data_IF_896739962893
#
_entry.id   IF_896739962893
#
_cell.length_a   1.000
_cell.length_b   1.000
_cell.length_c   1.000
_cell.angle_alpha   90.00
_cell.angle_beta   90.00
_cell.angle_gamma   90.00
#
_symmetry.space_group_name_H-M   'P 1'
#
loop_
_entity.id
_entity.type
_entity.pdbx_description
1 polymer ?
#
# COMPACT_ATOMS: atom_id res chain seq x y z
N UNK A 1 0.89 38.35 29.59
CA UNK A 1 1.22 37.21 30.89
C UNK A 1 1.05 35.77 30.37
N UNK A 2 2.01 35.44 29.78
CA UNK A 2 2.16 33.60 29.16
C UNK A 2 2.14 33.11 30.32
N UNK A 3 1.30 32.17 30.57
CA UNK A 3 1.52 30.62 31.33
C UNK A 3 2.06 29.47 30.71
N UNK A 4 3.30 29.49 30.64
CA UNK A 4 3.73 27.89 30.11
C UNK A 4 2.99 27.06 30.77
N UNK A 5 2.87 25.95 30.43
CA UNK A 5 2.04 24.59 31.08
C UNK A 5 3.12 24.00 30.61
N UNK A 6 3.69 23.13 32.10
CA UNK A 6 4.76 22.39 32.45
C UNK A 6 4.73 21.06 32.15
N UNK A 7 4.99 20.39 31.38
CA UNK A 7 4.82 19.10 30.85
C UNK A 7 5.95 18.53 31.91
N UNK A 8 5.06 17.82 33.11
CA UNK A 8 5.98 16.88 33.73
C UNK A 8 6.07 15.71 33.16
N UNK A 9 7.92 15.23 32.69
CA UNK A 9 8.11 14.15 32.07
C UNK A 9 7.91 12.78 32.80
N UNK A 10 6.77 11.72 32.37
CA UNK A 10 6.93 10.65 32.65
C UNK A 10 7.11 9.95 31.32
N UNK A 11 8.46 9.80 31.38
CA UNK A 11 9.23 8.63 30.59
C UNK A 11 9.06 8.08 29.09
N UNK A 12 9.22 8.86 28.57
CA UNK A 12 9.20 8.41 26.29
C UNK A 12 10.81 8.00 26.55
N UNK A 13 11.22 7.28 26.88
CA UNK A 13 12.53 6.89 26.65
C UNK A 13 12.35 5.98 24.84
N UNK A 14 12.29 7.50 24.34
CA UNK A 14 12.55 6.99 22.98
C UNK A 14 14.24 7.07 22.43
N UNK A 15 14.68 6.06 22.75
CA UNK A 15 16.02 5.47 22.25
C UNK A 15 15.84 6.01 20.37
N UNK A 16 15.73 6.98 20.11
CA UNK A 16 16.78 8.00 18.31
C UNK A 16 17.56 7.38 18.72
N UNK A 17 18.48 6.28 18.62
CA UNK A 17 19.42 5.90 17.76
C UNK A 17 19.26 5.98 16.57
N UNK A 18 19.57 7.53 16.27
CA UNK A 18 19.80 7.65 14.78
C UNK A 18 21.28 7.14 14.52
N UNK A 19 21.62 6.07 14.55
CA UNK A 19 22.78 5.24 13.44
C UNK A 19 22.32 5.82 12.30
N UNK A 20 22.57 6.79 11.15
CA UNK A 20 22.39 6.35 10.15
C UNK A 20 23.46 5.48 9.31
N UNK A 21 22.72 4.04 9.81
CA UNK A 21 23.35 3.07 9.13
C UNK A 21 22.07 2.66 8.08
N UNK A 22 23.02 3.22 6.88
CA UNK A 22 22.48 3.28 5.45
C UNK A 22 22.23 1.49 5.09
N UNK A 23 21.36 1.23 4.76
CA UNK A 23 20.86 -0.21 4.25
C UNK A 23 20.17 -1.43 5.68
N UNK A 24 19.65 -0.95 6.73
CA UNK A 24 18.85 -1.69 7.36
C UNK A 24 18.31 -2.45 6.45
N UNK A 25 18.22 -3.96 5.48
CA UNK A 25 17.25 -4.20 5.19
C UNK A 25 15.78 -4.62 5.85
N UNK A 26 14.90 -4.60 5.26
CA UNK A 26 13.60 -4.37 6.11
C UNK A 26 13.15 -6.04 6.80
N UNK A 27 13.96 -7.19 6.20
CA UNK A 27 14.17 -8.46 6.64
C UNK A 27 15.34 -8.84 6.81
N UNK A 28 15.20 -10.42 7.28
CA UNK A 28 16.52 -10.66 6.72
C UNK A 28 17.27 -11.44 5.29
N UNK A 29 18.56 -11.37 5.62
CA UNK A 29 18.90 -11.97 4.09
C UNK A 29 17.81 -13.50 3.55
N UNK A 30 17.65 -14.14 4.83
CA UNK A 30 17.37 -15.28 4.43
C UNK A 30 15.79 -15.28 3.88
N UNK A 31 15.22 -14.65 4.82
CA UNK A 31 13.88 -14.18 4.38
C UNK A 31 13.65 -14.04 2.34
N UNK A 32 14.78 -13.41 2.03
CA UNK A 32 14.63 -12.78 0.90
C UNK A 32 14.72 -13.81 -0.02
N UNK A 33 15.95 -14.55 0.33
CA UNK A 33 16.39 -16.30 -0.20
C UNK A 33 15.20 -17.08 -0.40
N UNK A 34 14.57 -17.28 0.48
CA UNK A 34 13.62 -18.26 0.83
C UNK A 34 12.09 -17.38 -0.30
N UNK A 35 12.26 -16.17 -0.09
CA UNK A 35 10.64 -15.87 -1.26
C UNK A 35 11.12 -16.28 -2.69
N UNK A 36 12.51 -15.91 -2.97
CA UNK A 36 12.96 -15.92 -4.46
C UNK A 36 12.63 -17.73 -4.75
N UNK A 37 13.25 -18.51 -3.72
CA UNK A 37 12.84 -20.40 -4.04
C UNK A 37 11.90 -20.35 -4.38
N UNK A 38 10.88 -19.67 -3.78
CA UNK A 38 9.59 -20.07 -3.59
C UNK A 38 9.01 -19.66 -4.89
N UNK A 39 9.30 -18.64 -5.02
CA UNK A 39 8.65 -18.05 -6.52
C UNK A 39 8.99 -18.18 -7.20
N UNK A 40 10.81 -19.28 -7.62
CA UNK A 40 10.73 -19.75 -8.59
C UNK A 40 10.23 -21.36 -8.92
N UNK A 41 9.97 -21.66 -7.56
CA UNK A 41 9.37 -23.16 -7.91
C UNK A 41 7.80 -22.96 -8.16
N UNK A 42 7.20 -22.01 -7.45
CA UNK A 42 5.87 -21.97 -8.27
C UNK A 42 5.70 -21.31 -9.42
N UNK A 43 6.77 -20.95 -10.32
CA UNK A 43 6.48 -20.20 -11.84
C UNK A 43 6.68 -21.65 -12.69
N UNK A 44 7.79 -21.90 -11.73
CA UNK A 44 8.79 -23.58 -12.65
C UNK A 44 9.31 -23.72 -13.40
N UNK A 45 9.32 -22.57 -14.87
CA UNK A 45 9.91 -22.58 -15.95
C UNK A 45 10.69 -20.98 -16.56
N UNK A 46 11.03 -20.91 -17.11
CA UNK A 46 11.53 -19.55 -17.79
C UNK A 46 12.33 -18.60 -17.21
N UNK A 47 12.68 -17.68 -17.13
CA UNK A 47 12.88 -16.49 -16.55
C UNK A 47 12.00 -15.39 -16.08
N UNK A 48 12.42 -15.36 -15.04
CA UNK A 48 11.24 -13.87 -14.05
C UNK A 48 11.81 -12.35 -14.08
N UNK A 49 11.44 -11.89 -14.47
CA UNK A 49 11.94 -10.55 -14.87
C UNK A 49 11.41 -9.34 -14.04
N UNK A 50 11.63 -8.79 -12.57
CA UNK A 50 10.80 -7.89 -11.91
C UNK A 50 11.74 -6.89 -11.79
N UNK A 51 10.69 -5.83 -12.31
CA UNK A 51 11.14 -4.14 -12.64
C UNK A 51 11.20 -3.50 -11.63
N UNK A 52 12.24 -2.69 -10.45
CA UNK A 52 12.57 -1.90 -9.79
C UNK A 52 11.50 -0.80 -10.61
N UNK A 53 11.23 0.57 -9.68
CA UNK A 53 10.68 1.68 -9.92
C UNK A 53 12.28 2.69 -10.27
N UNK A 54 11.90 3.48 -11.03
CA UNK A 54 12.77 4.69 -11.20
C UNK A 54 12.42 5.95 -10.24
N UNK A 55 13.13 6.97 -10.13
CA UNK A 55 12.86 8.40 -10.27
C UNK A 55 11.74 9.01 -11.10
N UNK A 56 10.80 9.93 -10.92
CA UNK A 56 9.68 10.38 -11.38
C UNK A 56 9.91 12.02 -11.13
N UNK A 57 10.41 12.79 -12.41
CA UNK A 57 10.59 13.96 -12.04
C UNK A 57 8.51 14.26 -12.10
N UNK A 58 9.00 15.89 -11.29
CA UNK A 58 7.55 16.38 -10.82
C UNK A 58 7.01 17.33 -12.07
N UNK A 59 8.07 18.71 -11.95
CA UNK A 59 7.77 19.71 -13.53
C UNK A 59 9.13 19.98 -14.05
N UNK A 60 10.20 19.30 -13.61
CA UNK A 60 11.61 19.80 -14.55
C UNK A 60 12.43 18.59 -14.50
N UNK A 61 13.25 18.39 -15.23
CA UNK A 61 14.43 17.36 -15.15
C UNK A 61 15.67 17.71 -14.37
N UNK A 62 15.96 17.04 -13.41
CA UNK A 62 17.25 16.95 -11.78
C UNK A 62 16.83 18.17 -10.99
N UNK A 63 16.66 17.53 -9.72
CA UNK A 63 16.39 17.32 -9.01
C UNK A 63 15.11 18.06 -8.11
N UNK A 64 14.13 18.22 -9.26
CA UNK A 64 12.59 17.96 -8.84
C UNK A 64 11.90 16.99 -8.88
N UNK A 65 11.86 15.83 -7.67
CA UNK A 65 11.20 14.35 -7.75
C UNK A 65 10.21 14.43 -7.04
N UNK A 66 9.23 13.61 -7.51
CA UNK A 66 8.20 13.15 -6.34
C UNK A 66 9.04 12.16 -5.21
N UNK A 67 8.70 11.95 -4.39
CA UNK A 67 8.73 10.96 -3.34
C UNK A 67 9.18 9.60 -3.96
N UNK A 68 10.32 9.02 -3.71
CA UNK A 68 11.11 7.64 -4.48
C UNK A 68 9.99 6.78 -3.73
N UNK A 69 9.31 5.81 -4.23
CA UNK A 69 8.76 4.80 -3.95
C UNK A 69 9.16 3.90 -4.60
N UNK A 70 9.59 2.52 -4.04
CA UNK A 70 10.07 1.13 -4.86
C UNK A 70 8.83 0.53 -5.19
N UNK A 71 8.73 -0.47 -6.72
CA UNK A 71 7.94 -1.29 -6.52
C UNK A 71 7.65 -2.50 -5.25
N UNK A 72 6.32 -2.43 -4.82
CA UNK A 72 6.24 -3.73 -3.88
C UNK A 72 6.36 -5.18 -4.07
N UNK A 73 6.80 -5.95 -5.76
CA UNK A 73 6.92 -6.82 -5.59
C UNK A 73 8.18 -7.04 -6.39
N UNK A 74 8.89 -5.79 -6.53
CA UNK A 74 10.26 -5.97 -5.82
C UNK A 74 10.45 -6.06 -4.58
N UNK A 75 10.74 -4.85 -4.11
CA UNK A 75 10.83 -5.30 -2.43
C UNK A 75 10.93 -6.44 -1.78
N UNK A 76 9.21 -6.83 -2.30
CA UNK A 76 9.57 -8.50 -1.11
C UNK A 76 10.12 -9.54 -1.82
N UNK A 77 10.68 -9.27 -2.71
CA UNK A 77 11.66 -10.61 -3.58
C UNK A 77 13.21 -10.15 -3.23
N UNK A 78 13.11 -8.52 -3.18
CA UNK A 78 15.07 -8.20 -3.47
C UNK A 78 15.28 -7.31 -2.29
N UNK A 79 13.91 -6.67 -1.49
CA UNK A 79 14.32 -5.88 -0.33
C UNK A 79 14.80 -4.71 -0.67
N UNK A 80 15.16 -4.22 -1.41
CA UNK A 80 16.24 -2.84 -1.67
C UNK A 80 15.45 -1.73 -2.29
N UNK A 81 15.95 -1.07 -1.42
CA UNK A 81 14.66 0.79 -1.98
C UNK A 81 15.82 1.64 -2.55
N UNK A 82 16.46 1.31 -3.91
CA UNK A 82 17.42 1.96 -4.75
C UNK A 82 16.60 1.99 -6.21
N UNK A 83 16.77 3.25 -6.94
CA UNK A 83 16.38 3.53 -8.22
C UNK A 83 17.23 2.21 -9.42
N UNK A 84 15.94 2.76 -10.37
CA UNK A 84 16.51 1.75 -11.97
C UNK A 84 17.31 0.45 -11.54
N UNK A 85 16.76 -0.14 -10.32
CA UNK A 85 17.08 -1.99 -10.31
C UNK A 85 16.00 -2.86 -11.25
N UNK A 86 16.74 -3.53 -11.51
CA UNK A 86 15.83 -4.89 -12.02
C UNK A 86 16.44 -6.49 -11.57
N UNK A 87 15.66 -7.21 -10.95
CA UNK A 87 16.09 -8.48 -10.42
C UNK A 87 15.42 -9.20 -10.98
N UNK A 88 16.49 -10.37 -11.61
CA UNK A 88 16.19 -11.36 -12.34
C UNK A 88 16.19 -12.81 -11.86
N UNK A 89 15.62 -13.58 -12.18
CA UNK A 89 14.89 -15.57 -11.38
C UNK A 89 14.93 -15.94 -12.49
N UNK A 90 16.21 -16.99 -12.82
CA UNK A 90 16.29 -17.78 -13.96
C UNK A 90 15.67 -19.53 -12.85
N UNK A 91 14.47 -19.82 -13.88
CA UNK A 91 13.98 -21.02 -12.70
C UNK A 91 14.26 -22.21 -13.04
N UNK A 92 14.79 -22.68 -14.52
CA UNK A 92 15.56 -23.46 -14.58
C UNK A 92 17.22 -24.15 -14.03
N UNK A 93 18.19 -22.91 -13.33
CA UNK A 93 19.37 -22.81 -13.04
C UNK A 93 19.24 -22.61 -11.99
N UNK A 94 18.49 -21.56 -11.51
CA UNK A 94 18.22 -21.60 -10.31
C UNK A 94 19.43 -19.97 -10.20
N UNK A 95 20.20 -19.78 -11.40
CA UNK A 95 20.69 -18.14 -10.92
C UNK A 95 19.77 -17.30 -10.57
N UNK A 96 20.74 -16.13 -10.21
CA UNK A 96 19.79 -14.79 -9.75
C UNK A 96 20.77 -13.70 -9.82
N UNK A 97 19.74 -12.68 -10.63
CA UNK A 97 20.66 -11.03 -10.43
C UNK A 97 20.20 -10.08 -9.93
N UNK A 98 20.98 -9.29 -9.86
CA UNK A 98 20.05 -7.69 -9.53
C UNK A 98 21.35 -6.97 -10.34
N UNK A 99 20.65 -6.25 -11.17
CA UNK A 99 21.33 -5.25 -12.40
C UNK A 99 20.93 -4.35 -12.13
N UNK A 100 21.98 -2.90 -12.17
CA UNK A 100 21.50 -1.55 -11.62
C UNK A 100 22.92 -1.34 -12.22
N UNK A 101 23.08 0.14 -12.28
CA UNK A 101 24.66 1.07 -12.65
C UNK A 101 24.86 1.60 -11.30
N UNK A 102 25.89 1.41 -10.97
CA UNK A 102 27.22 2.22 -9.58
C UNK A 102 27.11 3.45 -10.06
N UNK A 103 26.46 4.25 -8.79
CA UNK A 103 26.41 5.72 -8.89
C UNK A 103 28.20 6.19 -9.46
N UNK A 104 28.29 7.43 -9.87
CA UNK A 104 29.77 8.16 -10.25
C UNK A 104 30.15 9.20 -9.55
N UNK A 105 31.21 9.54 -10.05
CA UNK A 105 31.91 10.71 -8.53
C UNK A 105 31.04 11.50 -8.72
N UNK A 106 30.14 12.44 -9.63
CA UNK A 106 29.36 13.64 -9.55
C UNK A 106 28.05 13.19 -8.56
N UNK A 107 27.68 11.71 -8.71
CA UNK A 107 26.25 11.26 -7.88
C UNK A 107 26.70 11.35 -6.30
N UNK A 108 28.00 10.70 -5.78
CA UNK A 108 28.53 11.02 -5.18
C UNK A 108 28.71 12.17 -4.15
N UNK A 109 29.47 13.29 -5.29
CA UNK A 109 29.19 14.64 -4.45
C UNK A 109 27.77 15.33 -4.10
N UNK A 110 26.61 14.79 -4.62
CA UNK A 110 25.23 15.27 -4.67
C UNK A 110 24.88 14.49 -3.68
N UNK A 111 25.00 13.07 -3.11
CA UNK A 111 23.94 12.26 -2.24
C UNK A 111 24.50 11.44 -1.89
N UNK A 112 25.93 11.82 -1.46
CA UNK A 112 27.01 10.85 -0.57
C UNK A 112 27.08 9.36 -0.95
N UNK A 113 28.41 8.85 -0.39
CA UNK A 113 28.58 7.70 -0.69
C UNK A 113 27.19 6.52 -0.39
N UNK A 114 26.80 5.69 -1.51
CA UNK A 114 25.73 4.50 -1.79
C UNK A 114 26.58 3.32 -1.75
N UNK A 115 26.11 2.18 -1.47
CA UNK A 115 26.78 0.83 -1.71
C UNK A 115 26.75 0.66 -3.58
N UNK A 116 27.81 -0.24 -3.97
CA UNK A 116 27.75 -0.82 -5.34
C UNK A 116 26.60 -1.54 -5.70
N UNK A 117 26.18 -1.91 -6.84
CA UNK A 117 25.05 -2.80 -7.11
C UNK A 117 25.87 -4.28 -6.59
N UNK A 118 26.55 -4.67 -6.18
CA UNK A 118 27.51 -5.59 -5.60
C UNK A 118 26.98 -5.90 -4.65
N UNK A 119 27.10 -4.40 -3.81
CA UNK A 119 27.27 -4.57 -2.05
C UNK A 119 24.99 -5.00 -1.95
N UNK A 120 24.42 -4.32 -2.60
CA UNK A 120 23.44 -4.86 -2.53
C UNK A 120 22.86 -5.68 -3.03
N UNK A 121 23.38 -6.60 -3.81
CA UNK A 121 23.32 -8.13 -4.11
C UNK A 121 23.42 -8.95 -3.08
N UNK A 122 24.53 -8.77 -2.56
CA UNK A 122 25.43 -9.67 -1.50
C UNK A 122 24.49 -8.80 -0.48
N UNK A 123 24.01 -8.14 -0.05
CA UNK A 123 23.15 -8.02 1.60
C UNK A 123 21.94 -8.98 1.11
N UNK A 124 21.19 -8.76 0.00
CA UNK A 124 20.24 -9.65 -0.14
C UNK A 124 20.25 -11.10 -0.46
N UNK A 125 21.79 -11.92 -0.70
CA UNK A 125 21.74 -13.52 -0.95
C UNK A 125 21.70 -13.67 -2.24
N UNK A 126 21.89 -12.19 -3.53
CA UNK A 126 21.89 -12.62 -5.03
C UNK A 126 23.90 -12.56 -4.98
N UNK A 127 23.58 -13.59 -5.85
CA UNK A 127 25.20 -13.84 -6.43
C UNK A 127 25.96 -12.74 -7.04
N UNK A 128 24.48 -12.68 -8.21
CA UNK A 128 25.09 -12.50 -9.40
C UNK A 128 25.20 -10.82 -9.57
N UNK A 129 25.79 -9.79 -10.13
CA UNK A 129 25.33 -8.40 -9.90
C UNK A 129 26.10 -7.69 -11.57
N UNK A 130 25.57 -7.12 -12.03
CA UNK A 130 25.72 -6.24 -13.50
C UNK A 130 25.18 -5.27 -13.76
N UNK A 131 25.93 -4.12 -14.67
CA UNK A 131 24.86 -3.10 -15.51
C UNK A 131 23.83 -3.56 -16.15
N UNK A 132 22.78 -2.66 -16.02
CA UNK A 132 21.31 -2.71 -16.13
C UNK A 132 21.54 -3.15 -17.14
N UNK A 133 21.55 -2.78 -18.22
CA UNK A 133 22.38 -3.29 -20.15
C UNK A 133 22.54 -4.86 -20.08
N UNK A 134 22.73 -5.51 -19.15
CA UNK A 134 23.12 -7.04 -18.75
C UNK A 134 21.52 -8.03 -19.38
N UNK A 135 20.53 -7.16 -18.96
CA UNK A 135 18.94 -7.34 -19.40
C UNK A 135 18.80 -7.78 -20.65
N UNK A 136 19.59 -7.06 -21.45
CA UNK A 136 18.96 -7.45 -23.06
C UNK A 136 19.26 -8.73 -23.45
N UNK A 137 20.91 -8.91 -22.91
CA UNK A 137 21.29 -10.16 -23.18
C UNK A 137 20.32 -11.35 -22.64
N UNK A 138 20.67 -11.15 -21.21
CA UNK A 138 19.25 -12.16 -20.83
C UNK A 138 18.12 -12.63 -21.60
N UNK A 139 17.12 -11.31 -22.06
CA UNK A 139 16.32 -11.36 -22.56
C UNK A 139 16.88 -12.22 -24.00
N UNK A 140 17.24 -11.74 -24.95
CA UNK A 140 18.13 -12.00 -26.23
C UNK A 140 18.01 -13.75 -25.84
N UNK A 141 18.56 -14.04 -25.32
CA UNK A 141 19.11 -15.73 -25.11
C UNK A 141 17.83 -16.63 -24.70
N UNK A 142 17.19 -16.19 -23.77
CA UNK A 142 15.28 -16.26 -23.35
C UNK A 142 14.59 -16.72 -24.33
N UNK A 143 14.85 -15.40 -25.55
CA UNK A 143 14.04 -15.69 -26.50
C UNK A 143 14.74 -16.54 -28.04
N UNK A 144 15.64 -16.64 -28.11
CA UNK A 144 16.76 -17.64 -28.90
C UNK A 144 16.42 -18.91 -28.38
N UNK A 145 16.51 -19.76 -27.25
CA UNK A 145 15.99 -20.58 -26.54
C UNK A 145 14.68 -20.97 -26.44
N UNK A 146 13.53 -20.64 -26.68
CA UNK A 146 12.05 -20.68 -26.60
C UNK A 146 11.47 -20.43 -24.94
N UNK A 147 12.22 -19.83 -24.20
CA UNK A 147 12.34 -19.96 -22.95
C UNK A 147 11.23 -18.31 -22.63
N UNK A 148 10.00 -19.14 -21.61
CA UNK A 148 9.24 -18.34 -21.19
C UNK A 148 9.86 -16.90 -20.59
N UNK A 149 9.60 -15.71 -20.88
CA UNK A 149 9.14 -14.15 -20.13
C UNK A 149 8.45 -13.67 -19.21
N UNK A 150 8.47 -14.14 -17.87
CA UNK A 150 7.63 -13.60 -16.96
C UNK A 150 8.06 -12.25 -16.48
N UNK A 151 6.88 -11.24 -16.65
CA UNK A 151 7.31 -10.10 -15.98
C UNK A 151 5.41 -9.74 -15.57
N UNK A 152 5.09 -8.82 -14.16
CA UNK A 152 4.19 -8.52 -14.04
C UNK A 152 3.46 -7.55 -14.68
N UNK A 153 2.31 -6.98 -14.60
CA UNK A 153 1.27 -5.79 -15.46
C UNK A 153 2.17 -4.89 -14.93
N UNK A 154 2.61 -4.07 -15.75
CA UNK A 154 3.49 -2.79 -15.23
C UNK A 154 2.21 -1.67 -15.26
N UNK A 155 2.11 -0.45 -14.22
CA UNK A 155 1.36 0.33 -13.86
C UNK A 155 2.05 1.65 -14.34
N UNK A 156 3.80 1.80 -14.49
CA UNK A 156 4.16 3.08 -14.49
C UNK A 156 4.42 3.33 -16.57
N UNK A 157 4.55 3.87 -16.74
CA UNK A 157 4.95 4.52 -17.92
C UNK A 157 6.57 3.77 -18.14
N UNK A 158 7.42 4.60 -17.41
CA UNK A 158 8.91 4.25 -18.09
C UNK A 158 8.98 2.80 -18.10
N UNK A 159 8.20 2.21 -17.34
CA UNK A 159 8.45 0.67 -17.31
C UNK A 159 7.61 0.20 -18.40
N UNK A 160 7.02 0.48 -18.96
CA UNK A 160 6.23 0.31 -20.09
C UNK A 160 6.59 0.34 -21.49
N UNK A 161 7.86 1.38 -21.32
CA UNK A 161 8.49 1.64 -22.84
C UNK A 161 9.65 0.38 -22.79
N UNK A 162 10.28 0.33 -21.44
CA UNK A 162 11.64 -0.74 -20.72
C UNK A 162 11.26 -2.12 -21.85
N UNK A 163 9.70 -2.55 -20.70
CA UNK A 163 9.22 -4.00 -21.46
C UNK A 163 9.06 -3.72 -23.23
N UNK A 164 8.65 -2.71 -23.88
CA UNK A 164 8.89 -2.43 -25.49
C UNK A 164 9.80 -2.48 -26.14
N UNK A 165 10.84 -1.86 -25.30
CA UNK A 165 11.91 -1.88 -25.91
C UNK A 165 12.56 -3.12 -26.06
N UNK A 166 12.77 -3.98 -24.40
CA UNK A 166 13.47 -5.61 -24.79
C UNK A 166 12.39 -6.61 -25.43
N UNK A 167 10.87 -6.54 -25.41
CA UNK A 167 10.92 -7.75 -25.56
C UNK A 167 9.86 -6.96 -27.15
N UNK A 168 9.58 -6.12 -27.53
CA UNK A 168 8.45 -5.72 -28.58
C UNK A 168 7.36 -5.97 -28.43
N UNK A 169 6.76 -5.65 -27.02
CA UNK A 169 5.34 -5.45 -26.59
C UNK A 169 4.47 -4.43 -26.25
N UNK A 170 4.09 -4.20 -27.07
CA UNK A 170 3.41 -2.78 -27.21
C UNK A 170 2.36 -2.59 -25.76
N UNK A 171 2.63 -1.09 -25.50
CA UNK A 171 1.77 -0.85 -23.82
C UNK A 171 0.73 -1.64 -23.34
N UNK A 172 -0.20 -1.15 -24.52
CA UNK A 172 -1.48 -1.76 -24.57
C UNK A 172 -2.20 -2.96 -24.29
N UNK A 173 -0.92 -4.04 -24.68
CA UNK A 173 -0.73 -5.58 -25.22
C UNK A 173 -0.33 -6.19 -23.68
N UNK A 174 0.82 -5.06 -23.30
CA UNK A 174 1.33 -6.05 -21.92
C UNK A 174 0.57 -6.28 -20.52
N UNK A 175 0.02 -5.73 -20.36
CA UNK A 175 -1.33 -6.07 -19.15
C UNK A 175 -1.56 -7.59 -19.29
N UNK A 176 -1.88 -7.92 -20.84
CA UNK A 176 -2.86 -8.97 -20.97
C UNK A 176 -1.69 -10.30 -21.73
N UNK A 177 0.11 -9.74 -22.26
CA UNK A 177 1.29 -10.68 -22.04
C UNK A 177 1.44 -11.03 -20.84
N UNK A 178 1.35 -10.12 -19.73
CA UNK A 178 1.79 -11.01 -18.36
C UNK A 178 1.53 -11.65 -18.47
N UNK A 179 2.36 -12.33 -16.99
CA UNK A 179 2.36 -14.00 -17.50
C UNK A 179 1.39 -14.12 -15.86
N UNK A 180 0.53 -15.03 -16.28
CA UNK A 180 -0.56 -15.68 -14.88
C UNK A 180 0.27 -16.20 -14.05
N UNK A 181 1.33 -16.97 -14.77
CA UNK A 181 2.29 -17.83 -13.54
C UNK A 181 2.60 -17.60 -12.44
N UNK A 182 3.31 -16.22 -13.05
CA UNK A 182 3.91 -15.40 -11.68
C UNK A 182 3.01 -14.44 -11.22
N UNK A 183 1.93 -14.15 -11.54
CA UNK A 183 0.73 -13.47 -10.71
C UNK A 183 0.12 -13.91 -9.91
N UNK A 184 -0.02 -15.46 -10.05
CA UNK A 184 -0.90 -16.30 -9.26
C UNK A 184 0.49 -17.04 -7.90
N UNK A 185 1.15 -16.61 -8.49
CA UNK A 185 2.90 -17.11 -7.16
C UNK A 185 2.81 -15.97 -6.83
N UNK A 186 2.82 -14.55 -7.07
CA UNK A 186 2.92 -13.80 -6.18
C UNK A 186 1.57 -13.45 -5.30
N UNK A 187 0.42 -13.34 -6.01
CA UNK A 187 -0.65 -13.61 -5.10
C UNK A 187 -0.48 -14.46 -3.78
N UNK A 188 -0.53 -15.82 -4.58
CA UNK A 188 -0.44 -16.74 -3.31
C UNK A 188 0.67 -16.41 -2.28
N UNK A 189 1.56 -16.08 -2.55
CA UNK A 189 2.69 -15.73 -1.75
C UNK A 189 2.76 -14.40 -0.35
N UNK A 190 1.72 -13.62 -1.20
CA UNK A 190 1.54 -12.31 -0.76
C UNK A 190 0.64 -12.29 0.26
N UNK A 191 -0.74 -12.91 -0.14
CA UNK A 191 -2.19 -13.03 0.30
C UNK A 191 -2.13 -13.64 1.94
N UNK A 192 -1.19 -14.72 2.24
CA UNK A 192 -0.43 -14.84 3.89
C UNK A 192 0.43 -14.03 4.19
N UNK A 193 0.62 -13.53 5.27
CA UNK A 193 1.11 -12.25 5.85
C UNK A 193 1.72 -13.32 6.74
N UNK A 194 2.81 -13.14 6.86
CA UNK A 194 4.59 -13.71 7.79
C UNK A 194 4.25 -13.15 8.97
N UNK A 195 4.93 -13.96 10.17
CA UNK A 195 4.78 -12.98 11.19
C UNK A 195 5.12 -11.80 11.44
N UNK A 196 6.20 -11.29 10.50
CA UNK A 196 7.70 -10.43 10.30
C UNK A 196 7.04 -8.64 9.64
N UNK A 197 5.64 -9.61 8.86
CA UNK A 197 5.22 -8.58 8.07
C UNK A 197 3.64 -8.10 8.61
N UNK A 198 3.37 -9.22 9.48
CA UNK A 198 2.32 -8.67 10.69
C UNK A 198 2.78 -7.60 11.82
N UNK A 199 4.11 -7.83 11.89
CA UNK A 199 4.49 -7.00 13.35
C UNK A 199 4.55 -5.44 12.64
N UNK A 200 4.92 -5.27 11.05
CA UNK A 200 5.17 -3.79 10.18
C UNK A 200 4.01 -3.82 10.25
N UNK A 201 2.77 -4.43 9.58
CA UNK A 201 1.88 -3.74 9.88
C UNK A 201 0.78 -2.84 10.22
N UNK A 202 1.17 -3.91 12.47
CA UNK A 202 1.07 -3.20 13.60
C UNK A 202 1.89 -2.24 13.64
N UNK A 203 3.44 -1.80 13.41
CA UNK A 203 3.88 -0.51 13.75
C UNK A 203 2.98 0.31 12.68
N UNK A 204 2.96 0.30 11.19
CA UNK A 204 1.37 1.46 10.44
C UNK A 204 0.45 1.30 11.21
N UNK A 205 -0.18 0.66 11.67
CA UNK A 205 -1.68 0.86 12.31
C UNK A 205 -1.22 1.63 13.80
N UNK A 206 -0.04 1.77 14.30
CA UNK A 206 0.25 2.17 15.74
C UNK A 206 0.61 3.88 15.13
N UNK A 207 0.98 4.43 14.12
CA UNK A 207 0.95 5.64 13.74
C UNK A 207 -0.21 5.87 13.41
N UNK A 208 -1.14 5.14 12.16
CA UNK A 208 -2.74 5.37 12.51
C UNK A 208 -2.92 5.73 13.01
N UNK A 209 -3.56 5.55 14.17
CA UNK A 209 -3.95 5.27 15.67
C UNK A 209 -3.58 6.55 16.62
N UNK A 210 -2.24 7.37 15.97
CA UNK A 210 -1.89 8.65 16.86
C UNK A 210 -2.60 9.19 15.69
N UNK A 211 -2.58 9.50 14.45
CA UNK A 211 -3.05 10.23 13.21
C UNK A 211 -4.47 10.34 13.59
N UNK A 212 -5.27 9.23 14.11
CA UNK A 212 -6.97 9.41 13.85
C UNK A 212 -6.75 10.24 15.29
N UNK A 213 -6.08 9.85 16.75
CA UNK A 213 -6.01 10.49 17.60
C UNK A 213 -5.81 11.87 17.66
N UNK A 214 -5.09 12.48 16.52
CA UNK A 214 -4.23 13.70 16.83
C UNK A 214 -5.72 14.45 15.83
N UNK A 215 -6.67 13.52 14.99
CA UNK A 215 -7.91 13.95 14.28
C UNK A 215 -8.99 14.47 15.00
N UNK A 216 -9.40 13.53 16.12
CA UNK A 216 -9.88 13.49 17.43
C UNK A 216 -9.89 14.95 18.29
N UNK A 217 -8.75 15.00 18.22
CA UNK A 217 -8.48 16.61 19.54
C UNK A 217 -8.59 17.76 18.61
N UNK A 218 -8.19 17.59 17.09
CA UNK A 218 -8.48 18.81 16.51
C UNK A 218 -9.83 19.23 16.26
N UNK A 219 -10.68 18.38 15.04
CA UNK A 219 -12.02 18.22 14.95
C UNK A 219 -12.52 19.03 15.98
N UNK A 220 -13.23 20.60 15.34
CA UNK A 220 -14.02 21.13 15.83
C UNK A 220 -14.71 22.39 14.88
N UNK A 221 -15.89 23.07 15.14
CA UNK A 221 -16.29 23.82 14.71
C UNK A 221 -15.32 25.12 13.92
N UNK A 222 -14.99 25.69 13.12
CA UNK A 222 -14.13 26.82 12.68
C UNK A 222 -12.84 26.66 11.88
N UNK A 223 -12.19 25.09 12.25
CA UNK A 223 -11.40 24.63 12.00
C UNK A 223 -11.62 24.22 10.19
N UNK A 224 -10.60 24.46 9.41
CA UNK A 224 -10.86 24.07 8.18
C UNK A 224 -10.23 22.43 7.96
N UNK A 225 -10.72 21.73 6.80
CA UNK A 225 -10.41 20.15 6.86
C UNK A 225 -8.78 20.65 6.54
N UNK A 226 -8.17 21.12 5.61
CA UNK A 226 -7.10 21.05 5.36
C UNK A 226 -6.08 21.29 6.80
N UNK A 227 -6.15 21.99 7.29
CA UNK A 227 -5.75 21.86 8.52
C UNK A 227 -5.62 20.75 9.31
N UNK A 228 -6.46 20.09 9.81
CA UNK A 228 -6.62 19.32 10.11
C UNK A 228 -6.05 18.07 9.62
N UNK A 229 -6.31 18.01 7.84
CA UNK A 229 -5.56 17.04 7.24
C UNK A 229 -3.68 16.97 7.38
N UNK A 230 -3.47 18.29 6.41
CA UNK A 230 -1.66 18.22 6.73
C UNK A 230 -1.33 18.04 8.55
N UNK A 231 -2.14 18.33 9.60
CA UNK A 231 -1.42 17.98 10.99
C UNK A 231 -1.31 16.32 11.26
N UNK A 232 -2.60 16.05 10.50
CA UNK A 232 -2.11 14.42 10.79
C UNK A 232 -1.20 13.97 9.84
N UNK A 233 -1.42 14.04 8.71
CA UNK A 233 -0.17 14.01 7.56
C UNK A 233 1.41 14.54 8.32
N UNK A 234 1.47 15.26 8.88
CA UNK A 234 2.81 15.47 9.29
C UNK A 234 3.09 14.58 10.82
N UNK A 235 1.82 14.25 11.46
CA UNK A 235 2.04 12.64 12.46
C UNK A 235 3.12 11.80 12.34
N UNK A 236 2.58 11.00 10.58
CA UNK A 236 3.33 10.10 10.11
C UNK A 236 4.97 10.72 10.04
N UNK A 237 4.85 11.42 9.26
CA UNK A 237 6.45 12.24 8.71
C UNK A 237 7.22 12.03 9.99
N UNK A 238 6.43 12.78 11.42
CA UNK A 238 7.58 12.80 12.65
C UNK A 238 7.59 11.63 13.25
N UNK A 239 6.91 10.43 12.61
CA UNK A 239 7.26 9.30 13.40
C UNK A 239 8.07 7.81 12.45
N UNK A 240 8.47 9.04 11.18
CA UNK A 240 9.60 8.16 10.33
C UNK A 240 8.47 7.54 9.12
N UNK A 241 7.52 7.86 9.17
CA UNK A 241 6.54 7.03 7.78
C UNK A 241 6.16 8.03 7.04
N UNK A 242 5.06 7.55 6.37
CA UNK A 242 4.59 8.43 5.33
C UNK A 242 2.83 8.37 5.34
N UNK A 243 2.12 9.06 4.98
CA UNK A 243 0.76 8.83 4.62
C UNK A 243 0.53 7.45 3.21
N UNK A 244 -0.19 6.63 3.87
CA UNK A 244 -0.31 4.93 2.41
C UNK A 244 -1.23 5.19 1.71
N UNK A 245 -2.08 6.21 1.57
CA UNK A 245 -2.76 7.42 0.65
C UNK A 245 -3.45 8.29 1.44
N UNK A 246 -3.44 9.33 -0.04
CA UNK A 246 -4.22 10.50 0.36
C UNK A 246 -4.86 10.65 1.19
N UNK A 247 -4.72 11.46 2.50
CA UNK A 247 -5.21 11.51 3.64
C UNK A 247 -7.05 12.10 3.15
N UNK A 248 -7.89 11.22 3.78
CA UNK A 248 -9.30 11.94 3.45
C UNK A 248 -10.16 12.42 4.27
N UNK A 249 -10.53 13.99 4.67
CA UNK A 249 -10.43 14.58 5.91
C UNK A 249 -11.76 15.35 5.78
N UNK A 250 -13.21 14.84 5.80
CA UNK A 250 -14.34 16.06 5.13
C UNK A 250 -15.11 15.66 5.85
N UNK A 251 -16.05 16.79 5.99
CA UNK A 251 -17.54 16.76 6.25
C UNK A 251 -18.58 16.89 4.94
N UNK A 252 -18.08 16.21 3.62
CA UNK A 252 -18.77 15.75 2.87
C UNK A 252 -18.79 14.54 2.50
N UNK A 253 -19.11 13.36 3.34
CA UNK A 253 -18.31 12.42 3.21
C UNK A 253 -19.20 11.30 2.05
N UNK A 254 -20.26 11.84 1.82
CA UNK A 254 -21.00 11.68 0.38
C UNK A 254 -19.60 11.18 -0.92
N UNK A 255 -18.79 12.44 -0.73
CA UNK A 255 -17.47 12.24 -1.35
C UNK A 255 -16.42 11.74 -0.99
N UNK A 256 -16.76 10.02 -1.84
CA UNK A 256 -15.93 9.09 -1.00
C UNK A 256 -14.41 9.34 -1.16
N UNK A 257 -13.23 9.96 -2.41
CA UNK A 257 -12.36 10.42 -1.86
C UNK A 257 -12.13 11.65 -1.77
N UNK A 258 -12.83 12.60 -0.89
CA UNK A 258 -12.69 13.67 -0.54
C UNK A 258 -11.55 13.85 -0.03
N UNK A 259 -10.45 14.86 -0.68
CA UNK A 259 -9.00 15.42 -0.01
C UNK A 259 -9.79 16.84 0.87
N UNK A 260 -8.81 17.02 1.66
CA UNK A 260 -8.90 18.11 2.82
C UNK A 260 -8.79 19.36 2.05
N UNK A 261 -10.15 19.68 2.30
CA UNK A 261 -10.25 21.52 1.42
C UNK A 261 -9.84 22.36 2.17
N UNK A 262 -9.90 23.96 1.91
CA UNK A 262 -10.30 25.04 2.99
C UNK A 262 -12.00 25.40 3.71
N UNK A 263 -12.79 23.93 3.48
CA UNK A 263 -13.62 24.03 4.02
C UNK A 263 -13.67 24.18 5.39
N UNK A 264 -14.90 25.32 5.97
CA UNK A 264 -14.75 25.72 7.56
C UNK A 264 -15.60 24.71 8.04
N UNK A 265 -15.06 23.61 9.22
CA UNK A 265 -16.02 22.63 9.60
C UNK A 265 -17.16 23.18 10.74
N UNK A 266 -18.25 22.74 10.05
CA UNK A 266 -19.77 23.04 10.58
C UNK A 266 -20.37 22.64 12.11
N UNK A 267 -20.77 23.42 12.87
CA UNK A 267 -21.49 22.89 14.28
C UNK A 267 -22.25 21.60 13.97
N UNK A 268 -22.43 21.03 13.98
CA UNK A 268 -23.67 19.76 14.32
C UNK A 268 -23.40 18.56 13.09
N UNK A 269 -22.00 18.97 12.26
CA UNK A 269 -21.91 17.92 11.14
C UNK A 269 -21.03 17.03 11.79
N UNK A 270 -21.09 15.91 10.89
CA UNK A 270 -20.09 14.60 10.65
C UNK A 270 -18.80 14.73 10.03
N UNK A 271 -17.73 14.60 10.08
CA UNK A 271 -16.18 14.48 9.17
C UNK A 271 -15.88 13.28 9.37
N UNK A 272 -15.93 12.23 8.31
CA UNK A 272 -14.97 11.12 7.80
C UNK A 272 -13.71 11.42 7.84
N UNK A 273 -12.58 10.70 8.66
CA UNK A 273 -11.28 11.00 8.75
C UNK A 273 -10.90 9.63 8.14
N UNK A 274 -10.09 9.44 7.11
CA UNK A 274 -9.87 7.93 6.58
C UNK A 274 -8.40 8.44 6.07
N UNK A 275 -7.50 7.54 6.98
CA UNK A 275 -5.72 7.88 6.86
C UNK A 275 -5.48 6.87 7.13
N UNK A 276 -3.72 6.26 6.79
CA UNK A 276 -2.99 5.45 7.19
C UNK A 276 -1.40 5.76 6.94
N UNK A 277 -0.59 4.64 7.61
CA UNK A 277 0.72 5.24 7.66
C UNK A 277 1.05 4.08 6.76
N UNK A 278 2.15 4.81 5.91
CA UNK A 278 2.86 3.84 4.86
C UNK A 278 4.27 3.91 5.83
N UNK A 279 4.77 2.34 6.77
CA UNK A 279 6.26 2.77 7.22
C UNK A 279 7.29 2.52 6.46
N UNK A 280 8.87 2.88 7.19
CA UNK A 280 9.79 2.98 6.40
C UNK A 280 10.41 2.04 5.66
N UNK A 281 9.66 0.90 6.27
CA UNK A 281 9.58 -0.81 5.25
C UNK A 281 8.30 -1.01 4.70
N UNK A 282 7.82 0.02 4.00
CA UNK A 282 6.86 0.07 2.85
C UNK A 282 5.38 -1.31 3.18
N UNK A 283 5.33 -1.06 4.45
CA UNK A 283 4.28 -1.72 4.82
C UNK A 283 3.02 -0.75 5.37
N UNK A 284 1.67 -0.88 4.85
CA UNK A 284 0.53 -0.08 4.97
C UNK A 284 -0.38 -0.49 6.17
N UNK A 285 -0.79 0.87 6.48
CA UNK A 285 -2.13 0.73 7.69
C UNK A 285 -3.38 1.88 6.71
N UNK A 286 -4.59 1.45 7.31
CA UNK A 286 -5.78 1.81 6.46
C UNK A 286 -6.69 1.25 7.39
N UNK A 287 -7.54 3.02 8.00
CA UNK A 287 -8.45 3.49 9.02
C UNK A 287 -9.17 4.17 8.53
N UNK A 288 -10.69 4.18 8.77
CA UNK A 288 -11.72 5.21 8.57
C UNK A 288 -12.26 5.11 10.13
N UNK A 289 -12.16 6.86 10.55
CA UNK A 289 -13.56 7.02 11.75
C UNK A 289 -14.27 8.13 11.41
N UNK A 290 -15.44 8.06 11.65
CA UNK A 290 -16.46 9.19 11.36
C UNK A 290 -16.72 9.95 13.09
N UNK A 291 -16.26 11.08 12.61
CA UNK A 291 -16.43 12.59 13.96
C UNK A 291 -17.25 13.29 14.06
N UNK A 292 -18.33 13.79 14.93
CA UNK A 292 -18.28 14.70 15.01
C UNK A 292 -18.08 16.06 15.47
N UNK A 293 -18.51 17.24 14.55
CA UNK A 293 -17.76 17.80 14.91
C UNK A 293 -17.21 18.82 15.50
N UNK A 294 -18.68 19.23 16.51
CA UNK A 294 -18.67 19.45 17.61
C UNK A 294 -18.40 18.61 19.26
N UNK A 295 -17.99 17.31 18.48
CA UNK A 295 -18.11 16.11 20.16
C UNK A 295 -18.95 15.22 20.27
N UNK A 296 -20.02 15.77 19.50
CA UNK A 296 -21.33 14.97 19.85
C UNK A 296 -22.42 14.46 18.66
N UNK A 297 -22.85 13.46 18.58
CA UNK A 297 -23.57 13.23 17.62
C UNK A 297 -25.19 13.80 17.86
N UNK A 298 -25.82 14.14 17.16
CA UNK A 298 -27.22 14.13 17.29
C UNK A 298 -27.85 12.70 17.50
N UNK A 299 -29.08 12.52 17.97
CA UNK A 299 -29.62 11.06 17.62
C UNK A 299 -29.91 10.69 16.18
N UNK A 300 -29.91 11.09 15.28
CA UNK A 300 -30.61 10.47 13.94
C UNK A 300 -28.90 10.16 13.65
N UNK A 301 -27.53 11.13 13.86
CA UNK A 301 -26.30 10.53 13.41
C UNK A 301 -26.08 9.04 14.19
N UNK A 302 -26.04 9.36 15.88
CA UNK A 302 -26.00 8.03 16.49
C UNK A 302 -26.98 6.35 15.30
N UNK A 303 -28.16 6.55 15.50
CA UNK A 303 -28.37 5.90 14.79
C UNK A 303 -27.91 5.43 13.29
N UNK A 304 -27.40 6.09 12.63
CA UNK A 304 -26.86 5.55 11.45
C UNK A 304 -25.66 4.87 12.05
N UNK A 305 -24.28 5.80 13.09
CA UNK A 305 -23.39 5.45 13.23
C UNK A 305 -23.31 3.65 13.84
N UNK A 306 -24.64 3.58 14.63
CA UNK A 306 -24.70 2.28 15.62
C UNK A 306 -24.87 0.88 14.58
N UNK A 307 -25.12 1.16 12.84
CA UNK A 307 -25.80 0.61 11.86
C UNK A 307 -24.77 0.47 11.54
N UNK A 308 -23.53 0.96 11.80
CA UNK A 308 -22.00 0.77 10.79
C UNK A 308 -21.21 -0.12 11.80
N UNK A 309 -21.22 0.22 12.84
CA UNK A 309 -20.68 -0.05 14.06
C UNK A 309 -21.09 -1.64 14.88
N UNK A 310 -22.67 -1.90 14.51
CA UNK A 310 -23.23 -3.33 14.15
C UNK A 310 -22.65 -4.16 13.07
N UNK A 311 -22.32 -3.44 11.67
CA UNK A 311 -21.60 -4.11 10.78
C UNK A 311 -20.01 -4.74 11.47
N UNK A 312 -19.28 -3.61 11.33
CA UNK A 312 -18.15 -4.14 11.60
C UNK A 312 -18.20 -5.08 12.82
N UNK A 313 -19.10 -5.17 14.08
CA UNK A 313 -19.14 -6.14 15.04
C UNK A 313 -19.40 -7.55 14.23
N UNK A 314 -20.48 -7.91 13.17
CA UNK A 314 -20.75 -8.73 12.85
C UNK A 314 -19.48 -9.27 11.90
N UNK A 315 -18.77 -8.25 10.72
CA UNK A 315 -17.81 -8.83 10.43
C UNK A 315 -16.69 -9.31 11.31
N UNK A 316 -16.50 -9.19 12.09
CA UNK A 316 -15.25 -9.79 13.02
C UNK A 316 -15.81 -11.21 13.61
N UNK A 317 -17.47 -11.15 14.01
CA UNK A 317 -17.98 -12.52 14.43
C UNK A 317 -17.49 -13.29 12.94
N UNK A 318 -18.21 -12.88 11.96
CA UNK A 318 -18.13 -14.23 10.67
C UNK A 318 -17.17 -14.10 10.47
N UNK A 319 -15.96 -13.56 10.17
CA UNK A 319 -14.76 -13.68 9.69
C UNK A 319 -13.53 -14.60 10.11
N UNK A 320 -14.02 -15.97 9.41
CA UNK A 320 -12.73 -17.28 10.16
C UNK A 320 -12.05 -17.67 8.89
N UNK A 321 -11.42 -18.45 9.41
CA UNK A 321 -10.61 -19.41 8.00
C UNK A 321 -11.48 -20.32 7.74
N UNK A 322 -11.78 -20.04 6.10
CA UNK A 322 -12.19 -21.11 5.24
C UNK A 322 -13.84 -20.50 5.27
N UNK A 323 -13.87 -19.17 5.50
CA UNK A 323 -15.38 -18.25 5.19
C UNK A 323 -14.48 -17.31 4.03
N UNK A 324 -15.70 -17.23 3.09
CA UNK A 324 -15.40 -16.62 1.69
C UNK A 324 -15.59 -15.19 2.13
N UNK A 325 -14.75 -13.93 1.70
CA UNK A 325 -15.26 -12.72 2.26
C UNK A 325 -16.32 -12.36 1.27
N UNK A 326 -16.92 -12.58 0.21
CA UNK A 326 -18.20 -11.91 -0.46
C UNK A 326 -19.07 -12.40 0.47
N UNK A 327 -19.43 -13.97 1.01
CA UNK A 327 -20.50 -14.27 1.82
C UNK A 327 -20.18 -13.19 3.04
N UNK A 328 -19.16 -12.97 3.67
CA UNK A 328 -19.43 -11.58 5.16
C UNK A 328 -19.82 -10.52 4.87
N UNK A 329 -19.52 -10.27 2.92
CA UNK A 329 -19.96 -8.89 2.73
C UNK A 329 -21.55 -8.76 2.04
N UNK A 330 -22.14 -10.29 1.63
CA UNK A 330 -23.54 -10.23 1.54
C UNK A 330 -24.54 -10.59 3.13
N UNK A 331 -23.73 -10.86 4.09
CA UNK A 331 -23.76 -10.75 5.26
C UNK A 331 -23.90 -9.64 5.61
N UNK A 332 -22.98 -8.23 5.77
CA UNK A 332 -23.06 -7.34 6.24
C UNK A 332 -23.83 -6.19 4.99
N UNK A 333 -24.13 -6.69 3.84
CA UNK A 333 -25.38 -5.81 3.81
C UNK A 333 -26.47 -6.37 3.89
N UNK A 334 -26.82 -7.35 3.96
CA UNK A 334 -28.14 -7.94 4.36
C UNK A 334 -28.43 -7.05 5.80
N UNK A 335 -27.79 -7.04 6.48
CA UNK A 335 -27.31 -6.66 7.95
C UNK A 335 -27.95 -4.70 8.02
N UNK A 336 -26.60 -4.42 7.30
CA UNK A 336 -27.25 -2.89 6.79
C UNK A 336 -28.27 -2.54 6.28
N UNK A 337 -29.26 -3.39 5.32
CA UNK A 337 -30.43 -3.38 4.94
C UNK A 337 -31.86 -3.09 5.88
N UNK A 338 -31.67 -4.08 6.48
CA UNK A 338 -32.36 -4.87 7.67
C UNK A 338 -32.34 -3.54 8.64
N UNK A 339 -31.44 -3.25 9.32
CA UNK A 339 -31.46 -2.03 10.08
C UNK A 339 -31.80 -0.56 9.26
N UNK A 340 -31.21 -0.17 8.22
CA UNK A 340 -32.09 0.88 6.95
C UNK A 340 -33.30 0.57 6.94
N UNK A 341 -34.07 -0.70 6.98
CA UNK A 341 -35.52 -0.54 6.51
C UNK A 341 -36.22 -0.42 7.78
N UNK A 342 -35.42 -0.40 9.15
CA UNK A 342 -35.85 -0.48 10.55
C UNK A 342 -36.63 1.39 10.48
N UNK A 343 -35.48 2.30 10.06
CA UNK A 343 -35.37 3.43 10.14
C UNK A 343 -35.93 4.17 8.77
N UNK A 344 -37.14 3.17 8.08
CA UNK A 344 -37.59 3.60 7.14
C UNK A 344 -37.09 4.21 5.95
N UNK A 345 -35.67 3.98 5.91
CA UNK A 345 -34.77 4.62 4.70
C UNK A 345 -34.61 3.49 3.61
N UNK A 346 -35.07 1.99 3.71
CA UNK A 346 -35.31 0.91 2.78
C UNK A 346 -36.74 0.10 2.80
N UNK A 347 -37.17 0.04 1.81
CA UNK A 347 -38.68 -0.92 1.85
C UNK A 347 -38.27 -2.25 1.26
N UNK A 348 -39.71 -3.07 0.90
CA UNK A 348 -39.64 -3.96 0.59
C UNK A 348 -39.04 -5.60 1.45
N UNK A 349 -39.00 -6.32 0.68
CA UNK A 349 -38.40 -7.70 1.14
C UNK A 349 -36.99 -7.26 1.39
N UNK A 350 -35.94 -7.66 2.27
CA UNK A 350 -34.35 -7.87 2.46
C UNK A 350 -33.15 -8.61 1.98
N UNK A 351 -34.08 -9.49 1.59
CA UNK A 351 -33.33 -10.51 1.00
C UNK A 351 -33.40 -10.45 -0.84
N UNK A 352 -34.49 -9.50 -1.26
CA UNK A 352 -35.06 -9.19 -2.40
C UNK A 352 -34.15 -7.91 -2.80
N UNK A 353 -33.91 -6.94 -1.82
CA UNK A 353 -33.48 -5.70 -1.83
C UNK A 353 -31.75 -5.75 -1.81
N UNK A 354 -31.83 -6.88 -1.12
CA UNK A 354 -29.45 -7.25 -1.80
C UNK A 354 -29.40 -7.59 -2.81
N UNK A 355 -30.39 -8.92 -3.01
CA UNK A 355 -29.99 -9.82 -4.43
C UNK A 355 -29.98 -8.62 -5.64
N UNK A 356 -31.33 -7.50 -5.56
CA UNK A 356 -31.43 -6.04 -6.55
C UNK A 356 -29.91 -5.33 -6.26
N UNK A 357 -29.21 -5.45 -5.54
CA UNK A 357 -28.05 -4.48 -5.46
C UNK A 357 -28.65 -3.24 -5.11
N UNK A 358 -29.75 -3.09 -3.90
CA UNK A 358 -30.44 -2.04 -3.52
C UNK A 358 -29.38 -1.12 -2.12
N UNK A 359 -28.60 -2.35 -1.43
CA UNK A 359 -27.81 -2.10 -0.73
C UNK A 359 -27.19 -1.02 -1.06
N UNK A 360 -26.11 -0.72 -2.22
CA UNK A 360 -25.45 0.06 -2.93
C UNK A 360 -25.43 1.31 -2.97
N UNK A 361 -26.82 1.83 -2.82
CA UNK A 361 -27.28 3.19 -2.64
C UNK A 361 -26.68 3.85 -1.45
N UNK A 362 -26.50 2.69 -0.67
CA UNK A 362 -25.97 3.06 1.05
C UNK A 362 -24.44 2.62 1.19
N UNK A 363 -24.08 1.80 0.65
CA UNK A 363 -22.91 0.94 0.67
C UNK A 363 -22.61 0.28 -0.56
N UNK A 364 -21.63 1.08 -1.57
CA UNK A 364 -21.64 1.39 -2.91
C UNK A 364 -20.29 0.63 -3.25
N UNK A 365 -19.08 0.40 -1.83
CA UNK A 365 -18.03 -0.25 -2.35
C UNK A 365 -17.89 -1.77 -1.38
N UNK A 366 -17.22 -2.30 -1.81
CA UNK A 366 -16.70 -3.57 -1.09
C UNK A 366 -16.42 -3.21 0.08
N UNK A 367 -16.92 -4.47 0.63
CA UNK A 367 -16.63 -4.24 2.60
C UNK A 367 -15.13 -4.49 2.82
N UNK A 368 -13.93 -4.37 2.17
CA UNK A 368 -12.68 -4.22 2.53
C UNK A 368 -12.05 -4.86 1.48
N UNK A 369 -10.66 -5.04 1.36
CA UNK A 369 -9.77 -5.36 0.52
C UNK A 369 -8.12 -5.64 1.16
N UNK A 370 -7.44 -6.76 0.49
CA UNK A 370 -6.03 -6.87 0.89
C UNK A 370 -5.46 -5.68 1.40
N UNK A 371 -4.64 -5.77 2.20
CA UNK A 371 -3.57 -4.81 2.89
C UNK A 371 -2.48 -5.60 3.09
N UNK A 372 -0.89 -4.82 2.88
CA UNK A 372 0.13 -5.38 2.63
C UNK A 372 0.95 -4.38 2.76
N UNK A 373 2.26 -4.32 1.63
CA UNK A 373 3.02 -3.60 1.26
C UNK A 373 2.08 -2.38 0.24
N UNK A 374 1.31 -2.60 0.18
CA UNK A 374 0.07 -1.80 -0.95
C UNK A 374 -1.43 -1.54 0.12
N UNK A 375 -1.50 -0.63 0.12
CA UNK A 375 -2.76 -0.27 0.94
C UNK A 375 -3.89 -0.93 0.19
N UNK A 376 -4.08 -1.16 -1.18
CA UNK A 376 -4.82 -2.05 -1.73
C UNK A 376 -3.86 -2.99 -2.66
N UNK A 377 -3.94 -3.87 -1.50
CA UNK A 377 -2.67 -5.04 -1.48
C UNK A 377 -2.74 -5.74 -3.20
N UNK A 378 -1.92 -5.89 -4.28
CA UNK A 378 -1.72 -6.70 -5.23
C UNK A 378 -3.64 -6.47 -6.34
N UNK A 379 -3.62 -5.03 -5.95
CA UNK A 379 -5.30 -4.60 -6.61
C UNK A 379 -4.91 -5.03 -8.12
N UNK A 380 -3.71 -4.17 -8.74
CA UNK A 380 -3.55 -4.79 -9.83
C UNK A 380 -3.32 -6.25 -10.67
N UNK A 381 -3.57 -7.62 -9.82
CA UNK A 381 -3.18 -8.62 -10.60
C UNK A 381 -4.42 -9.52 -10.95
N UNK A 382 -4.93 -9.10 -11.66
CA UNK A 382 -6.49 -9.62 -12.27
C UNK A 382 -7.46 -10.02 -10.91
N UNK A 383 -7.92 -9.12 -10.23
CA UNK A 383 -8.90 -9.28 -9.68
C UNK A 383 -10.61 -8.92 -10.61
N UNK A 384 -10.62 -10.24 -10.94
CA UNK A 384 -11.83 -10.52 -11.51
C UNK A 384 -13.18 -10.43 -10.94
N UNK A 385 -13.18 -10.20 -9.70
CA UNK A 385 -13.85 -10.70 -8.70
C UNK A 385 -14.22 -9.00 -7.42
N UNK A 386 -14.37 -7.69 -8.55
CA UNK A 386 -14.78 -6.91 -7.58
C UNK A 386 -15.63 -6.27 -8.29
#
# INVERSE_FOLDING_TARGET
MYKYAVFTKKNITLHCKLTFNTHNLMFSKETYIQRRNVLRELVGNGVIVLFGNNESPCNYPNNGYYPFRQDSSFLYYFGIQEIGLIGVIDCESGEEWLLGNDVDVEDIVWYGSVPTISDLAASVGVKNSAPWEKIEDIVSDAKKTQRKIHFLPPYRHDIMIQIMDLMGIHPYAQREAASMELINAVIKMRSVKTAEEIEEIERACNIGYEMHTLAMKLTRPGRTEKYIGGRIDGIAHALGAHESFATIFSQHGEIMHGCPSTNLLEDGRIVICDSGAETVNNYCSDNTRTLPVNGKFTQRQKEIYNIVDECHDLTLEISKPGVKYMDVHFAVARRMTERLKELGLMKGDVDEAVAAGAHAMFFPHGLGHMMGMDVHDMEGFNQIYV
#
